data_IF_584776879090
#
_entry.id   IF_584776879090
#
_cell.length_a   1.000
_cell.length_b   1.000
_cell.length_c   1.000
_cell.angle_alpha   90.00
_cell.angle_beta   90.00
_cell.angle_gamma   90.00
#
_symmetry.space_group_name_H-M   'P 1'
#
loop_
_entity.id
_entity.type
_entity.pdbx_description
1 polymer ?
#
# COMPACT_ATOMS: atom_id res chain seq x y z
N UNK A 1 0.40 9.32 14.21
CA UNK A 1 1.73 9.59 12.91
C UNK A 1 0.53 10.58 11.85
N UNK A 2 1.04 11.98 11.26
CA UNK A 2 -0.54 12.16 10.58
C UNK A 2 -0.22 11.25 8.92
N UNK A 3 -1.81 11.32 8.63
CA UNK A 3 -1.75 10.98 7.35
C UNK A 3 -0.92 11.53 6.41
N UNK A 4 0.21 11.09 5.68
CA UNK A 4 0.15 12.19 4.79
C UNK A 4 -0.48 11.47 3.39
N UNK A 5 -1.59 12.46 3.08
CA UNK A 5 -2.55 11.99 2.20
C UNK A 5 -1.54 12.27 0.73
N UNK A 6 -0.97 11.55 0.26
CA UNK A 6 -0.20 11.85 -0.86
C UNK A 6 -1.00 12.00 -2.63
N UNK A 7 -0.87 12.91 -2.54
CA UNK A 7 -1.65 13.48 -4.14
C UNK A 7 -1.29 12.60 -5.21
N UNK A 8 -1.85 11.86 -5.53
CA UNK A 8 -1.48 11.63 -7.24
C UNK A 8 -1.82 11.96 -8.01
N UNK A 9 -0.36 12.17 -8.88
CA UNK A 9 -1.23 12.47 -10.32
C UNK A 9 -2.20 11.81 -11.20
N UNK A 10 -2.68 12.95 -12.61
CA UNK A 10 -3.78 12.22 -13.12
C UNK A 10 -3.19 10.75 -14.08
N UNK A 11 -2.28 11.00 -14.44
CA UNK A 11 -1.14 9.94 -14.98
C UNK A 11 -0.87 8.50 -14.28
N UNK A 12 -1.00 8.69 -12.55
CA UNK A 12 -0.63 7.31 -11.48
C UNK A 12 -2.14 6.83 -11.81
N UNK A 13 -3.82 7.74 -12.12
CA UNK A 13 -4.63 7.51 -11.40
C UNK A 13 -5.20 7.04 -13.01
N UNK A 14 -4.20 7.04 -14.08
CA UNK A 14 -5.16 6.62 -15.31
C UNK A 14 -4.03 4.98 -14.88
N UNK A 15 -3.17 5.24 -14.68
CA UNK A 15 -2.41 3.34 -14.65
C UNK A 15 -2.94 2.59 -13.25
N UNK A 16 -4.03 3.52 -12.04
CA UNK A 16 -4.61 2.24 -11.14
C UNK A 16 -5.76 1.95 -12.44
N UNK A 17 -6.08 2.81 -13.13
CA UNK A 17 -7.62 2.37 -13.50
C UNK A 17 -7.11 1.20 -14.81
N UNK A 18 -6.02 1.04 -15.70
CA UNK A 18 -5.88 0.36 -16.12
C UNK A 18 -5.20 -1.11 -15.84
N UNK A 19 -4.39 -1.18 -14.35
CA UNK A 19 -4.35 -2.21 -13.39
C UNK A 19 -5.50 -3.05 -13.08
N UNK A 20 -6.54 -2.36 -12.82
CA UNK A 20 -7.99 -2.21 -12.02
C UNK A 20 -8.68 -3.47 -13.03
N UNK A 21 -8.44 -3.07 -14.39
CA UNK A 21 -8.85 -3.82 -15.95
C UNK A 21 -8.46 -4.91 -15.96
N UNK A 22 -7.28 -5.41 -15.30
CA UNK A 22 -7.03 -6.61 -15.54
C UNK A 22 -6.84 -7.59 -14.46
N UNK A 23 -7.92 -6.79 -13.17
CA UNK A 23 -8.17 -8.06 -12.49
C UNK A 23 -9.18 -8.01 -12.24
N UNK A 24 -9.42 -9.71 -12.07
CA UNK A 24 -10.97 -10.17 -11.81
C UNK A 24 -11.51 -10.49 -10.56
N UNK A 25 -12.67 -10.72 -9.89
CA UNK A 25 -13.06 -10.48 -8.72
C UNK A 25 -12.38 -12.43 -8.37
N UNK A 26 -11.34 -12.31 -7.33
CA UNK A 26 -11.13 -13.76 -6.79
C UNK A 26 -9.64 -13.98 -7.28
N UNK A 27 -9.23 -12.67 -8.13
CA UNK A 27 -7.67 -12.93 -8.74
C UNK A 27 -6.73 -12.44 -7.48
N UNK A 28 -5.73 -13.68 -7.24
CA UNK A 28 -4.60 -13.45 -6.27
C UNK A 28 -3.70 -12.43 -6.62
N UNK A 29 -3.69 -10.94 -5.85
CA UNK A 29 -2.62 -9.66 -6.52
C UNK A 29 -1.05 -9.89 -6.51
N UNK A 30 -0.75 -11.34 -5.75
CA UNK A 30 0.31 -11.30 -5.30
C UNK A 30 1.14 -11.67 -7.23
N UNK A 31 0.12 -12.32 -7.99
CA UNK A 31 0.44 -12.05 -9.24
C UNK A 31 0.72 -11.04 -10.08
N UNK A 32 0.18 -9.79 -9.51
CA UNK A 32 -0.24 -8.94 -10.18
C UNK A 32 1.28 -7.66 -10.10
N UNK A 33 2.06 -7.19 -10.79
CA UNK A 33 3.24 -6.28 -10.52
C UNK A 33 2.37 -5.48 -9.96
N UNK A 34 2.44 -4.90 -8.74
CA UNK A 34 1.88 -3.34 -8.27
C UNK A 34 2.60 -2.47 -8.50
N UNK A 35 2.92 -1.05 -9.02
CA UNK A 35 3.62 -0.08 -9.81
C UNK A 35 4.11 0.50 -8.03
N UNK A 36 5.53 0.94 -8.25
CA UNK A 36 6.39 1.44 -7.00
C UNK A 36 5.92 2.49 -6.38
N UNK A 37 5.08 3.27 -7.00
CA UNK A 37 4.93 4.91 -6.56
C UNK A 37 4.04 4.57 -5.49
N UNK A 38 3.22 2.97 -5.11
CA UNK A 38 1.99 3.01 -4.10
C UNK A 38 2.70 2.28 -3.23
N UNK A 39 3.88 1.94 -2.85
CA UNK A 39 5.22 1.20 -2.39
C UNK A 39 5.45 2.12 -1.01
N UNK A 40 5.38 1.70 -0.10
CA UNK A 40 6.26 2.83 1.04
C UNK A 40 7.65 2.04 1.37
N UNK A 41 8.09 3.11 1.69
CA UNK A 41 9.76 2.67 1.15
C UNK A 41 10.22 1.94 2.57
N UNK A 42 9.57 1.31 3.10
CA UNK A 42 9.68 0.21 4.54
C UNK A 42 9.57 -1.11 4.62
N UNK A 43 10.00 -2.31 4.80
CA UNK A 43 9.39 -3.60 4.37
C UNK A 43 8.38 -3.75 5.13
N UNK A 44 8.02 -5.13 5.08
CA UNK A 44 6.68 -5.61 6.03
C UNK A 44 7.00 -5.44 7.37
N UNK A 45 8.11 -6.00 7.69
CA UNK A 45 8.18 -6.38 9.13
C UNK A 45 8.73 -5.14 10.05
N UNK A 46 9.23 -4.03 9.32
CA UNK A 46 9.30 -2.83 9.86
C UNK A 46 7.76 -2.20 9.73
N UNK A 47 7.32 -2.63 8.88
CA UNK A 47 5.60 -1.82 9.12
C UNK A 47 5.04 -2.36 10.53
N UNK A 48 5.29 -3.49 10.63
CA UNK A 48 4.62 -4.89 11.85
C UNK A 48 4.99 -3.73 13.20
N UNK A 49 6.41 -3.52 13.09
CA UNK A 49 6.78 -3.30 14.53
C UNK A 49 6.20 -1.48 14.49
N UNK A 50 5.78 -0.87 13.67
CA UNK A 50 4.74 0.55 14.25
C UNK A 50 3.69 -0.20 15.22
N UNK A 51 2.63 -1.28 14.74
CA UNK A 51 1.83 -2.04 15.71
C UNK A 51 2.30 -2.31 17.26
N UNK A 52 3.53 -2.24 17.77
CA UNK A 52 4.09 -2.61 19.13
C UNK A 52 4.35 -1.34 19.67
N UNK A 53 4.23 0.16 18.79
CA UNK A 53 4.95 1.15 19.17
C UNK A 53 4.28 1.62 20.63
N UNK A 54 2.89 0.97 20.87
CA UNK A 54 2.39 1.61 22.41
C UNK A 54 2.29 0.07 23.13
N UNK A 55 3.79 -0.52 23.14
CA UNK A 55 3.81 -1.53 24.50
C UNK A 55 3.38 -1.60 25.49
N UNK A 56 3.16 0.24 26.33
CA UNK A 56 3.09 0.97 27.43
C UNK A 56 1.13 0.19 27.45
N UNK A 57 0.57 0.07 26.97
CA UNK A 57 -0.99 -0.42 26.68
C UNK A 57 -1.11 -1.94 26.89
N UNK A 58 0.03 -2.70 26.69
CA UNK A 58 0.08 -4.13 26.92
C UNK A 58 -0.26 -4.30 28.24
N UNK A 59 0.78 -3.75 29.44
CA UNK A 59 0.70 -3.63 30.70
C UNK A 59 -0.80 -4.24 31.65
#
# INVERSE_FOLDING_TARGET
AGEVVAELQDEQKSLIWFLLKQVRPGMDLSKVVLPTFILEPRSFLEKLADSYYHADLLS
#
